data_IF_756376180131
#
_entry.id   IF_756376180131
#
_cell.length_a   1.000
_cell.length_b   1.000
_cell.length_c   1.000
_cell.angle_alpha   90.00
_cell.angle_beta   90.00
_cell.angle_gamma   90.00
#
_symmetry.space_group_name_H-M   'P 1'
#
loop_
_entity.id
_entity.type
_entity.pdbx_description
1 polymer ?
#
# COMPACT_ATOMS: atom_id res chain seq x y z
N UNK A 1 22.68 22.19 -9.58
CA UNK A 1 21.90 21.21 -9.15
C UNK A 1 21.55 21.68 -7.35
N UNK A 2 20.42 21.44 -7.23
CA UNK A 2 19.71 21.06 -6.03
C UNK A 2 19.70 20.10 -5.37
N UNK A 3 20.35 19.59 -4.43
CA UNK A 3 19.94 18.53 -4.31
C UNK A 3 19.54 18.01 -2.51
N UNK A 4 18.25 17.03 -2.21
CA UNK A 4 17.85 17.23 -1.25
C UNK A 4 17.89 15.64 -0.66
N UNK A 5 18.42 15.16 0.78
CA UNK A 5 18.60 13.99 1.25
C UNK A 5 17.85 13.90 2.65
N UNK A 6 16.41 13.38 2.43
CA UNK A 6 15.60 12.59 3.35
C UNK A 6 15.73 10.98 3.46
N UNK A 7 16.39 10.32 4.67
CA UNK A 7 16.78 8.89 4.73
C UNK A 7 17.46 8.40 3.50
N UNK A 8 17.05 7.36 2.41
CA UNK A 8 17.49 6.58 1.89
C UNK A 8 16.83 7.65 0.31
N UNK A 9 16.55 8.64 0.36
CA UNK A 9 16.33 9.09 -0.62
C UNK A 9 17.05 10.29 -1.11
N UNK A 10 17.13 10.47 -2.27
CA UNK A 10 18.11 12.06 -2.66
C UNK A 10 17.00 12.11 -3.92
N UNK A 11 17.21 13.73 -3.92
CA UNK A 11 16.49 14.76 -5.07
C UNK A 11 17.33 15.25 -5.44
N UNK A 12 17.37 15.42 -6.63
CA UNK A 12 17.83 16.50 -7.86
C UNK A 12 17.01 17.05 -9.09
N UNK A 13 17.18 18.58 -8.37
CA UNK A 13 16.92 18.81 -9.76
C UNK A 13 17.50 20.06 -10.37
N UNK A 14 17.60 19.90 -11.39
CA UNK A 14 18.66 20.04 -12.96
C UNK A 14 17.70 21.12 -13.55
N UNK A 15 18.22 22.39 -13.07
CA UNK A 15 17.44 23.51 -13.87
C UNK A 15 18.09 23.88 -14.80
N UNK A 16 17.42 23.07 -16.31
CA UNK A 16 17.86 23.29 -17.61
C UNK A 16 16.63 22.98 -18.34
N UNK A 17 16.00 23.73 -19.41
CA UNK A 17 15.32 23.03 -21.05
C UNK A 17 16.14 22.00 -21.30
N UNK A 18 15.90 20.98 -21.28
CA UNK A 18 16.23 19.81 -21.29
C UNK A 18 15.21 18.83 -21.98
N UNK A 19 15.89 18.08 -23.08
CA UNK A 19 14.85 17.11 -23.44
C UNK A 19 14.79 15.74 -22.64
N UNK A 20 13.67 14.68 -22.57
CA UNK A 20 13.59 13.28 -21.68
C UNK A 20 15.08 13.00 -22.10
N UNK A 21 15.37 12.18 -23.47
CA UNK A 21 16.96 11.86 -23.23
C UNK A 21 18.15 12.09 -22.46
N UNK A 22 17.92 13.63 -22.70
CA UNK A 22 19.56 13.68 -21.83
C UNK A 22 19.07 13.70 -20.19
N UNK A 23 18.19 13.54 -19.65
CA UNK A 23 17.50 13.32 -18.46
C UNK A 23 17.72 12.53 -18.42
N UNK A 24 17.45 10.68 -18.36
CA UNK A 24 17.50 9.56 -18.81
C UNK A 24 19.19 9.31 -18.68
N UNK A 25 19.45 10.18 -19.92
CA UNK A 25 21.28 9.61 -20.03
C UNK A 25 21.72 10.52 -18.35
N UNK A 26 21.75 11.28 -17.62
CA UNK A 26 22.08 12.16 -16.71
C UNK A 26 21.99 10.88 -15.57
N UNK A 27 20.60 10.73 -15.44
CA UNK A 27 20.05 9.46 -14.09
C UNK A 27 21.37 8.64 -14.44
N UNK A 28 21.10 7.63 -15.90
CA UNK A 28 22.33 6.72 -15.61
C UNK A 28 23.50 7.22 -15.75
N UNK A 29 24.17 7.86 -16.16
CA UNK A 29 25.54 8.30 -15.69
C UNK A 29 25.46 8.57 -13.68
N UNK A 30 24.52 9.31 -12.52
CA UNK A 30 24.41 9.35 -12.03
C UNK A 30 24.76 8.02 -11.12
N UNK A 31 23.32 7.06 -11.46
CA UNK A 31 23.43 5.57 -10.95
C UNK A 31 24.60 5.22 -11.19
N UNK A 32 25.24 4.71 -12.10
CA UNK A 32 26.46 4.53 -12.66
C UNK A 32 28.02 4.86 -11.72
N UNK A 33 27.79 6.24 -11.44
CA UNK A 33 28.94 6.81 -10.77
C UNK A 33 28.49 6.38 -9.15
N UNK A 34 27.98 6.08 -8.89
CA UNK A 34 27.08 6.24 -7.44
C UNK A 34 27.52 4.23 -7.27
N UNK A 35 27.07 3.69 -8.22
CA UNK A 35 27.59 2.10 -7.80
C UNK A 35 29.03 1.78 -7.99
N UNK A 36 29.80 2.17 -9.00
CA UNK A 36 31.17 2.34 -9.46
C UNK A 36 31.48 2.84 -7.46
N UNK A 37 31.95 3.68 -7.47
CA UNK A 37 32.35 4.76 -6.10
C UNK A 37 32.28 3.73 -4.67
N UNK A 38 30.53 2.92 -4.74
CA UNK A 38 30.46 2.38 -3.72
C UNK A 38 30.94 1.39 -3.65
N UNK A 39 31.34 0.11 -4.71
CA UNK A 39 31.71 -1.05 -5.07
C UNK A 39 33.10 -1.13 -4.54
N UNK A 40 33.98 0.62 -4.86
CA UNK A 40 35.43 0.44 -4.76
C UNK A 40 35.76 0.68 -2.89
N UNK A 41 34.68 0.04 -1.99
CA UNK A 41 34.49 0.57 -0.58
C UNK A 41 34.67 -0.37 0.08
N UNK A 42 35.72 -1.26 0.46
CA UNK A 42 35.97 -2.93 1.11
C UNK A 42 34.92 -3.28 2.29
N UNK A 43 33.71 -2.41 2.46
CA UNK A 43 32.78 -2.57 3.33
C UNK A 43 31.61 -3.02 3.28
N UNK A 44 31.11 -2.62 1.66
CA UNK A 44 30.23 -2.84 0.93
C UNK A 44 29.92 -4.57 0.55
N UNK A 45 29.13 -5.54 0.83
CA UNK A 45 28.94 -6.71 0.39
C UNK A 45 27.51 -7.03 -0.32
N UNK A 46 26.97 -6.49 -0.52
CA UNK A 46 26.01 -6.27 -1.25
C UNK A 46 26.07 -4.97 -2.46
N UNK A 47 25.92 -5.70 -3.79
CA UNK A 47 25.42 -4.12 -4.58
C UNK A 47 24.34 -3.50 -4.10
N UNK A 48 24.96 -1.92 -4.19
CA UNK A 48 23.82 -0.86 -4.44
C UNK A 48 23.37 -0.67 -5.57
N UNK A 49 21.98 -0.93 -5.53
CA UNK A 49 20.91 -0.72 -6.40
C UNK A 49 20.29 0.86 -6.24
N UNK A 50 19.68 1.25 -7.50
CA UNK A 50 18.88 2.58 -7.38
C UNK A 50 17.56 2.37 -8.74
N UNK A 51 16.47 2.75 -7.93
CA UNK A 51 15.42 3.09 -7.98
C UNK A 51 15.05 4.20 -8.65
N UNK A 52 14.92 5.27 -9.87
CA UNK A 52 14.99 6.30 -9.99
C UNK A 52 14.07 6.92 -10.89
N UNK A 53 13.53 7.97 -10.34
CA UNK A 53 12.04 8.38 -11.15
C UNK A 53 12.60 9.54 -11.81
N UNK A 54 12.05 10.22 -13.11
CA UNK A 54 12.68 10.86 -13.73
C UNK A 54 11.45 11.61 -14.37
N UNK A 55 11.37 13.27 -14.16
CA UNK A 55 10.36 13.75 -15.13
C UNK A 55 10.70 15.31 -15.22
N UNK A 56 9.94 15.75 -15.94
CA UNK A 56 10.39 17.06 -16.97
C UNK A 56 9.74 18.29 -16.67
N UNK A 57 10.18 19.03 -17.16
CA UNK A 57 9.22 20.38 -17.21
C UNK A 57 9.64 21.36 -18.74
N UNK A 58 9.18 21.47 -19.47
CA UNK A 58 7.36 21.84 -19.47
C UNK A 58 6.48 20.32 -20.14
N UNK A 59 7.07 18.78 -19.97
CA UNK A 59 6.46 17.72 -20.03
C UNK A 59 5.05 18.47 -19.55
N UNK A 60 4.59 17.12 -18.80
CA UNK A 60 3.13 17.09 -18.54
C UNK A 60 3.12 17.82 -17.38
N UNK A 61 3.69 18.31 -16.53
CA UNK A 61 3.62 19.03 -15.34
C UNK A 61 3.96 20.30 -15.66
N UNK A 62 2.40 21.31 -14.89
CA UNK A 62 1.75 22.39 -15.08
C UNK A 62 2.64 23.43 -13.76
N UNK A 63 3.24 22.90 -12.87
CA UNK A 63 3.97 23.55 -11.90
C UNK A 63 4.68 22.83 -11.21
N UNK A 64 5.54 23.04 -10.56
CA UNK A 64 6.49 22.68 -9.69
C UNK A 64 6.59 21.39 -8.48
N UNK A 65 5.09 21.27 -7.69
CA UNK A 65 4.56 20.52 -6.77
C UNK A 65 4.25 19.32 -8.21
N UNK A 66 3.14 19.69 -8.92
CA UNK A 66 3.25 18.14 -9.90
C UNK A 66 4.49 17.78 -10.60
N UNK A 67 5.15 18.51 -10.85
CA UNK A 67 6.86 18.44 -10.89
C UNK A 67 7.45 17.01 -10.27
N UNK A 68 7.34 17.85 -8.53
CA UNK A 68 7.68 16.21 -7.99
C UNK A 68 6.62 15.48 -7.84
N UNK A 69 5.64 15.39 -7.88
CA UNK A 69 5.01 14.26 -7.30
C UNK A 69 4.79 13.20 -8.69
N UNK A 70 4.99 13.47 -10.03
CA UNK A 70 5.35 13.04 -11.24
C UNK A 70 6.47 12.17 -10.80
N UNK A 71 7.68 12.76 -10.83
CA UNK A 71 8.80 12.02 -10.03
C UNK A 71 8.86 10.94 -9.02
N UNK A 72 8.31 11.24 -8.10
CA UNK A 72 8.15 10.31 -7.13
C UNK A 72 6.85 9.38 -7.36
N UNK A 73 6.27 9.08 -8.38
CA UNK A 73 4.98 8.69 -8.88
C UNK A 73 6.31 7.40 -9.58
N UNK A 74 6.88 8.25 -10.51
CA UNK A 74 7.99 7.26 -11.21
C UNK A 74 9.40 6.51 -10.32
N UNK A 75 9.97 7.33 -9.59
CA UNK A 75 10.60 6.54 -8.21
C UNK A 75 9.76 5.26 -7.90
N UNK A 76 8.31 5.02 -6.99
CA UNK A 76 7.79 4.42 -7.22
C UNK A 76 7.62 3.10 -7.90
N UNK A 77 7.25 3.45 -9.73
CA UNK A 77 7.24 2.42 -10.07
C UNK A 77 8.46 1.46 -10.72
N UNK A 78 9.39 2.57 -10.83
CA UNK A 78 10.90 1.97 -10.93
C UNK A 78 11.36 0.71 -9.53
N UNK A 79 10.98 1.39 -8.23
CA UNK A 79 10.66 0.38 -7.10
C UNK A 79 9.93 -0.89 -7.25
N UNK A 80 8.89 -1.05 -8.04
CA UNK A 80 7.73 -1.99 -7.86
C UNK A 80 8.17 -2.76 -9.41
N UNK A 81 8.62 -2.17 -9.61
CA UNK A 81 8.61 -3.16 -11.42
C UNK A 81 10.34 -4.00 -11.55
N UNK A 82 10.54 -4.03 -10.43
CA UNK A 82 12.00 -4.93 -10.00
C UNK A 82 13.04 -4.09 -9.62
N UNK A 83 12.80 -3.05 -9.20
CA UNK A 83 13.92 -2.21 -8.21
C UNK A 83 15.32 -1.91 -9.43
N UNK A 84 16.20 -1.37 -9.52
CA UNK A 84 17.33 -1.08 -10.10
C UNK A 84 17.44 -0.80 -11.47
N UNK A 85 15.99 0.34 -11.79
CA UNK A 85 16.13 0.92 -12.91
C UNK A 85 15.62 2.74 -13.06
N UNK A 86 15.70 2.64 -13.66
CA UNK A 86 15.10 4.65 -14.16
C UNK A 86 13.72 4.54 -14.62
N UNK A 87 12.96 4.88 -14.34
CA UNK A 87 11.27 4.80 -14.85
C UNK A 87 11.87 6.34 -15.01
N UNK A 88 10.62 6.82 -16.13
CA UNK A 88 10.59 8.44 -16.64
C UNK A 88 8.99 8.45 -16.72
N UNK A 89 8.47 9.36 -16.30
CA UNK A 89 6.92 9.49 -15.78
C UNK A 89 6.95 10.18 -17.30
N UNK A 90 5.65 9.72 -18.02
CA UNK A 90 5.29 9.67 -19.19
C UNK A 90 4.08 10.32 -19.28
N UNK A 91 3.14 10.84 -18.63
CA UNK A 91 1.95 11.08 -18.66
C UNK A 91 1.27 9.77 -18.51
N UNK A 92 0.15 9.28 -17.51
CA UNK A 92 -0.41 8.20 -17.67
C UNK A 92 0.20 7.15 -18.16
N UNK A 93 1.75 6.86 -17.16
CA UNK A 93 2.17 5.86 -17.11
C UNK A 93 1.36 4.49 -16.93
N UNK A 94 0.94 4.20 -18.21
CA UNK A 94 -0.13 2.81 -18.52
C UNK A 94 -1.66 3.01 -18.56
N UNK A 95 -1.70 4.37 -19.03
CA UNK A 95 -2.96 4.60 -19.72
C UNK A 95 -3.24 4.09 -20.86
N UNK A 96 -1.98 3.40 -21.36
CA UNK A 96 -2.13 3.37 -22.69
C UNK A 96 -1.50 1.62 -23.26
N UNK A 97 -1.09 0.97 -21.77
CA UNK A 97 -0.59 -0.11 -22.22
C UNK A 97 -1.98 -1.46 -21.83
N UNK A 98 -2.99 -1.25 -22.95
CA UNK A 98 -3.65 -2.02 -22.51
C UNK A 98 -5.01 -2.05 -22.05
N UNK A 99 -6.12 -1.55 -22.22
CA UNK A 99 -7.65 -2.04 -21.75
C UNK A 99 -7.46 -3.90 -21.54
N UNK A 100 -6.53 -4.74 -21.36
CA UNK A 100 -6.74 -5.59 -20.17
C UNK A 100 -7.82 -5.19 -19.33
N UNK A 101 -9.02 -4.87 -19.90
CA UNK A 101 -10.02 -5.28 -18.41
C UNK A 101 -9.31 -6.42 -17.25
N UNK A 102 -9.13 -5.46 -16.26
CA UNK A 102 -8.18 -6.03 -15.35
C UNK A 102 -8.69 -7.55 -15.13
N UNK A 103 -8.44 -8.53 -15.13
CA UNK A 103 -8.79 -9.62 -14.28
C UNK A 103 -9.90 -9.91 -13.74
N UNK A 104 -9.84 -8.95 -12.65
CA UNK A 104 -10.57 -9.00 -11.63
C UNK A 104 -11.90 -8.27 -12.37
N UNK A 105 -12.69 -7.92 -13.47
CA UNK A 105 -14.17 -7.69 -13.47
C UNK A 105 -14.83 -9.44 -14.18
N UNK A 106 -13.70 -10.26 -14.57
CA UNK A 106 -14.40 -11.24 -14.60
C UNK A 106 -14.47 -12.52 -13.84
N UNK A 107 -13.41 -12.22 -12.44
CA UNK A 107 -13.55 -12.74 -11.15
C UNK A 107 -14.26 -11.93 -10.35
N UNK A 108 -14.94 -10.53 -10.69
CA UNK A 108 -15.24 -9.76 -9.44
C UNK A 108 -16.84 -10.55 -8.84
N UNK A 109 -17.66 -11.30 -9.60
CA UNK A 109 -18.40 -12.20 -8.53
C UNK A 109 -17.95 -13.26 -7.86
N UNK A 110 -17.24 -13.67 -8.12
CA UNK A 110 -16.65 -15.11 -7.37
C UNK A 110 -16.44 -14.08 -6.37
N UNK A 111 -15.02 -13.26 -6.41
CA UNK A 111 -14.54 -12.38 -5.53
C UNK A 111 -15.92 -12.28 -3.98
N UNK A 112 -16.95 -10.92 -4.63
CA UNK A 112 -18.15 -11.02 -3.81
C UNK A 112 -18.99 -12.02 -2.94
N UNK A 113 -18.73 -13.51 -4.00
CA UNK A 113 -19.49 -14.60 -3.44
C UNK A 113 -18.82 -14.92 -2.27
N UNK A 114 -17.24 -14.60 -2.78
CA UNK A 114 -16.72 -15.67 -1.06
C UNK A 114 -16.73 -14.45 -0.05
N UNK A 115 -16.36 -13.09 -0.45
CA UNK A 115 -16.69 -12.18 0.89
C UNK A 115 -18.10 -12.42 1.53
N UNK A 116 -19.15 -12.45 0.64
CA UNK A 116 -20.54 -12.94 1.31
C UNK A 116 -20.67 -13.99 1.85
N UNK A 117 -19.32 -15.31 1.73
CA UNK A 117 -19.98 -16.67 2.28
C UNK A 117 -19.01 -16.24 3.81
N UNK A 118 -17.88 -15.63 4.15
CA UNK A 118 -17.20 -15.19 5.23
C UNK A 118 -18.35 -14.31 6.37
N UNK A 119 -18.95 -13.51 5.61
CA UNK A 119 -20.12 -13.05 6.02
C UNK A 119 -21.05 -14.14 6.99
N UNK A 120 -21.77 -14.86 6.28
CA UNK A 120 -22.31 -16.00 6.82
C UNK A 120 -21.78 -16.68 7.82
N UNK A 121 -20.75 -16.62 8.20
CA UNK A 121 -19.70 -17.08 9.24
C UNK A 121 -19.43 -16.15 10.33
N UNK A 122 -19.01 -14.46 9.85
CA UNK A 122 -18.85 -13.45 10.48
C UNK A 122 -19.74 -12.53 10.22
N UNK A 123 -20.46 -12.36 11.07
CA UNK A 123 -21.87 -10.76 10.48
C UNK A 123 -21.50 -9.70 10.07
N UNK A 124 -19.96 -9.42 10.11
CA UNK A 124 -19.34 -8.22 10.08
C UNK A 124 -18.28 -8.33 8.98
N UNK A 125 -18.02 -9.24 8.37
CA UNK A 125 -17.02 -9.03 7.65
C UNK A 125 -17.21 -8.61 6.60
N UNK A 126 -18.66 -8.69 5.39
CA UNK A 126 -18.59 -8.09 4.51
C UNK A 126 -18.60 -6.96 4.68
N UNK A 127 -19.47 -5.88 5.18
CA UNK A 127 -19.83 -4.97 5.35
C UNK A 127 -18.08 -4.41 5.53
N UNK A 128 -17.51 -4.41 6.74
CA UNK A 128 -16.42 -4.44 6.91
C UNK A 128 -15.21 -4.57 5.54
N UNK A 129 -15.05 -5.07 5.11
CA UNK A 129 -14.23 -5.28 3.92
C UNK A 129 -14.70 -4.57 2.87
N UNK A 130 -15.69 -4.05 2.56
CA UNK A 130 -16.52 -3.31 2.01
C UNK A 130 -15.92 -2.07 1.93
N UNK A 131 -16.02 -1.00 3.66
CA UNK A 131 -15.88 -0.45 3.96
C UNK A 131 -13.71 0.18 3.67
N UNK A 132 -12.97 -1.41 4.05
CA UNK A 132 -12.23 -0.50 3.86
C UNK A 132 -11.56 -0.67 2.54
N UNK A 133 -11.89 -1.45 1.62
CA UNK A 133 -12.16 -1.63 0.46
C UNK A 133 -11.87 -0.01 -0.38
N UNK A 134 -13.30 0.39 0.24
CA UNK A 134 -13.57 2.21 -0.26
C UNK A 134 -12.39 3.19 0.09
N UNK A 135 -12.03 2.94 1.57
CA UNK A 135 -11.30 3.81 2.04
C UNK A 135 -10.08 3.63 1.70
N UNK A 136 -9.84 2.36 1.38
CA UNK A 136 -8.61 2.31 0.60
C UNK A 136 -8.16 2.77 -0.99
N UNK A 137 -9.29 3.07 -1.69
CA UNK A 137 -9.75 3.67 -2.96
C UNK A 137 -9.58 5.05 -2.59
N UNK A 138 -10.40 5.86 -1.70
CA UNK A 138 -10.21 7.36 -1.71
C UNK A 138 -8.93 7.65 -0.85
N UNK A 139 -8.10 7.01 -0.16
CA UNK A 139 -6.41 7.39 0.33
C UNK A 139 -5.55 6.76 -1.26
N UNK A 140 -5.76 6.15 -1.86
CA UNK A 140 -4.98 5.71 -2.75
C UNK A 140 -5.05 6.91 -3.76
N UNK A 141 -6.32 7.44 -3.72
CA UNK A 141 -6.27 8.40 -5.29
C UNK A 141 -5.90 9.83 -4.42
N UNK A 142 -6.01 10.17 -2.98
CA UNK A 142 -5.16 11.52 -2.21
C UNK A 142 -3.87 11.10 -2.18
N UNK A 143 -3.31 10.06 -2.35
CA UNK A 143 -1.70 9.82 -2.25
C UNK A 143 -1.40 9.89 -3.56
N UNK A 144 -2.54 10.21 -4.95
CA UNK A 144 -1.72 10.11 -6.01
C UNK A 144 -1.61 9.06 -6.85
N UNK A 145 -1.97 7.69 -6.51
CA UNK A 145 -1.61 6.50 -6.85
C UNK A 145 -1.91 6.50 -8.31
N UNK A 146 -1.29 4.88 -9.29
CA UNK A 146 -2.00 4.93 -9.93
C UNK A 146 -3.25 4.09 -10.17
N UNK A 147 -4.10 4.38 -11.40
CA UNK A 147 -5.10 3.38 -11.28
C UNK A 147 -5.07 1.76 -11.53
N UNK A 148 -3.94 1.40 -11.52
CA UNK A 148 -3.59 0.34 -11.18
C UNK A 148 -3.49 -0.38 -9.58
N UNK A 149 -2.48 0.86 -9.21
CA UNK A 149 -2.34 0.67 -7.52
C UNK A 149 -4.07 1.01 -7.12
N UNK A 150 -4.95 1.64 -7.39
CA UNK A 150 -6.26 1.63 -6.38
C UNK A 150 -6.77 0.46 -6.83
N UNK A 151 -6.85 0.33 -8.09
CA UNK A 151 -7.22 -1.29 -8.43
C UNK A 151 -7.02 -2.48 -7.59
N UNK A 152 -5.38 -2.46 -7.49
CA UNK A 152 -5.10 -3.48 -6.66
C UNK A 152 -5.62 -3.30 -5.05
N UNK A 153 -5.08 -2.03 -4.80
CA UNK A 153 -5.99 -1.85 -3.22
C UNK A 153 -7.30 -1.86 -2.91
N UNK A 154 -7.84 -1.89 -3.83
CA UNK A 154 -9.63 -2.16 -3.90
C UNK A 154 -9.68 -4.10 -3.85
N UNK A 155 -9.55 -4.19 -4.20
CA UNK A 155 -9.63 -5.92 -4.39
C UNK A 155 -8.59 -6.49 -3.39
N UNK A 156 -7.63 -5.69 -2.69
CA UNK A 156 -6.80 -6.28 -1.68
C UNK A 156 -7.34 -5.83 -0.37
N UNK A 157 -8.38 -4.47 -0.59
CA UNK A 157 -9.57 -4.03 0.88
C UNK A 157 -10.57 -5.31 1.01
N UNK A 158 -11.07 -5.50 -0.01
CA UNK A 158 -12.00 -6.80 -0.31
C UNK A 158 -11.70 -8.27 0.51
N UNK A 159 -10.68 -8.51 -0.07
CA UNK A 159 -9.51 -9.97 0.57
C UNK A 159 -9.07 -10.00 1.45
N UNK A 160 -8.57 -9.01 2.15
CA UNK A 160 -7.26 -9.25 2.91
C UNK A 160 -7.95 -10.21 4.46
N UNK A 161 -8.91 -10.08 4.29
CA UNK A 161 -9.71 -11.03 5.66
C UNK A 161 -10.50 -12.36 4.93
N UNK A 162 -10.33 -12.82 4.23
CA UNK A 162 -10.59 -14.02 3.40
C UNK A 162 -10.77 -14.96 3.78
N UNK A 163 -9.20 -15.47 4.41
CA UNK A 163 -9.11 -16.60 5.41
C UNK A 163 -9.45 -16.77 6.65
N UNK A 164 -10.14 -15.68 7.38
CA UNK A 164 -11.48 -16.12 8.19
C UNK A 164 -11.84 -16.89 8.34
N UNK A 165 -12.59 -17.65 6.86
CA UNK A 165 -13.44 -18.87 6.34
C UNK A 165 -12.57 -20.22 7.13
N UNK A 166 -11.37 -20.10 7.11
CA UNK A 166 -10.46 -21.40 7.95
C UNK A 166 -10.33 -21.15 9.00
N UNK A 167 -10.73 -20.19 10.15
CA UNK A 167 -10.32 -20.12 11.47
C UNK A 167 -11.86 -20.72 12.47
N UNK A 168 -11.80 -21.66 13.10
CA UNK A 168 -12.33 -22.17 14.19
C UNK A 168 -13.69 -21.03 14.54
N UNK A 169 -14.91 -21.53 14.44
CA UNK A 169 -16.11 -20.21 14.98
C UNK A 169 -15.88 -20.42 16.70
N UNK A 170 -15.63 -20.73 16.95
CA UNK A 170 -15.64 -20.72 18.52
C UNK A 170 -14.10 -19.41 18.92
N UNK A 171 -13.47 -19.36 18.30
CA UNK A 171 -11.94 -18.29 18.40
C UNK A 171 -12.56 -16.98 17.65
N UNK A 172 -13.53 -16.94 16.30
CA UNK A 172 -13.95 -16.15 15.90
C UNK A 172 -14.47 -14.79 16.54
N UNK A 173 -15.79 -15.95 17.35
CA UNK A 173 -17.12 -15.49 17.58
C UNK A 173 -16.79 -15.45 19.47
N UNK A 174 -15.18 -15.31 20.21
CA UNK A 174 -15.31 -15.47 21.06
C UNK A 174 -15.53 -13.88 21.95
N UNK A 175 -16.04 -13.78 22.97
CA UNK A 175 -16.74 -12.77 23.37
C UNK A 175 -15.29 -12.25 24.29
N UNK A 176 -14.35 -12.60 24.40
CA UNK A 176 -13.49 -12.42 25.16
C UNK A 176 -12.06 -12.03 24.99
N UNK A 177 -10.92 -12.06 25.22
CA UNK A 177 -9.36 -11.67 25.04
C UNK A 177 -9.03 -13.78 24.34
N UNK A 178 -8.56 -13.66 23.19
CA UNK A 178 -8.01 -14.58 22.70
C UNK A 178 -6.95 -15.35 24.03
N UNK A 179 -6.62 -16.25 23.63
CA UNK A 179 -5.00 -16.47 24.61
C UNK A 179 -3.98 -16.55 23.62
N UNK A 180 -2.96 -16.44 23.63
CA UNK A 180 -1.98 -17.10 22.97
C UNK A 180 -1.64 -17.85 21.72
N UNK A 181 -2.58 -18.94 22.01
CA UNK A 181 -3.21 -20.29 20.93
C UNK A 181 -3.61 -19.66 20.49
N UNK A 182 -4.62 -19.35 20.81
CA UNK A 182 -6.15 -18.99 20.37
C UNK A 182 -5.74 -17.26 19.25
N UNK A 183 -4.54 -16.89 19.71
CA UNK A 183 -3.96 -15.52 18.51
C UNK A 183 -3.35 -15.87 17.77
N UNK A 184 -2.27 -17.13 17.82
CA UNK A 184 -1.77 -17.87 17.20
C UNK A 184 -2.52 -18.34 15.89
N UNK A 185 -3.72 -19.19 15.91
CA UNK A 185 -4.80 -19.47 15.22
C UNK A 185 -5.01 -18.70 14.54
N UNK A 186 -5.67 -17.28 15.11
CA UNK A 186 -6.25 -15.85 14.55
C UNK A 186 -5.14 -15.13 13.61
N UNK A 187 -3.71 -15.25 13.96
CA UNK A 187 -2.94 -14.54 12.53
C UNK A 187 -3.26 -15.82 11.68
N UNK A 188 -3.33 -17.03 11.56
CA UNK A 188 -2.95 -17.81 10.72
C UNK A 188 -4.12 -17.15 9.24
N UNK A 189 -5.12 -16.55 9.65
CA UNK A 189 -5.76 -16.00 8.43
C UNK A 189 -5.22 -15.19 7.76
N UNK A 190 -4.32 -14.65 7.54
CA UNK A 190 -3.37 -14.18 6.50
C UNK A 190 -2.83 -14.80 5.63
N UNK A 191 -2.33 -16.20 6.16
CA UNK A 191 -1.88 -16.96 5.44
C UNK A 191 -2.97 -18.11 4.22
N UNK A 192 -4.14 -18.63 5.18
CA UNK A 192 -4.96 -18.99 4.63
C UNK A 192 -6.08 -18.20 3.05
N UNK A 193 -5.32 -16.37 3.93
CA UNK A 193 -5.93 -15.72 2.85
C UNK A 193 -5.13 -15.65 1.31
N UNK A 194 -3.89 -15.47 1.62
CA UNK A 194 -2.81 -15.88 0.61
C UNK A 194 -3.08 -17.32 -0.64
N UNK A 195 -3.34 -18.34 0.35
CA UNK A 195 -3.32 -19.80 -0.25
C UNK A 195 -5.20 -19.59 -1.28
N UNK A 196 -6.30 -19.06 -0.65
CA UNK A 196 -7.19 -18.67 -1.51
C UNK A 196 -7.07 -17.82 -2.25
N UNK A 197 -6.61 -16.73 -2.39
CA UNK A 197 -5.78 -16.11 -3.42
C UNK A 197 -5.43 -16.94 -4.33
N UNK A 198 -4.26 -17.77 -4.12
CA UNK A 198 -3.90 -18.46 -5.40
C UNK A 198 -4.95 -19.48 -6.06
N UNK A 199 -5.91 -19.52 -6.07
CA UNK A 199 -6.93 -20.23 -6.56
C UNK A 199 -7.70 -19.66 -7.43
N UNK A 200 -7.56 -17.90 -7.07
CA UNK A 200 -8.56 -17.22 -7.94
C UNK A 200 -7.07 -16.83 -9.03
N UNK A 201 -7.96 -16.55 -10.71
CA UNK A 201 -7.30 -16.85 -11.31
C UNK A 201 -6.74 -15.08 -11.81
N UNK A 202 -5.37 -14.91 -11.92
CA UNK A 202 -4.41 -13.70 -12.12
C UNK A 202 -4.73 -12.55 -10.79
N UNK A 203 -5.01 -13.30 -9.38
CA UNK A 203 -5.46 -12.68 -8.75
C UNK A 203 -4.03 -12.12 -7.70
N UNK A 204 -2.79 -13.00 -8.17
CA UNK A 204 -1.63 -12.42 -7.30
C UNK A 204 -1.24 -11.29 -6.74
N UNK A 205 -1.55 -10.82 -7.47
CA UNK A 205 -1.03 -9.15 -7.91
C UNK A 205 -1.41 -8.54 -6.51
N UNK A 206 -2.33 -8.97 -5.78
CA UNK A 206 -2.85 -8.62 -4.47
C UNK A 206 -2.36 -8.79 -3.19
N UNK A 207 -1.54 -9.72 -3.28
CA UNK A 207 -0.95 -11.00 -2.45
C UNK A 207 0.29 -9.60 -1.62
N UNK A 208 0.99 -8.84 -2.00
CA UNK A 208 1.97 -8.37 -1.37
C UNK A 208 1.23 -7.27 -0.57
N UNK A 209 0.02 -7.01 -0.75
CA UNK A 209 -0.79 -5.65 0.21
C UNK A 209 -1.46 -6.78 1.04
N UNK A 210 -2.64 -7.65 0.51
CA UNK A 210 -2.81 -8.88 2.05
C UNK A 210 -2.01 -9.18 2.90
N UNK A 211 -0.80 -9.87 2.55
CA UNK A 211 0.10 -10.47 3.43
C UNK A 211 0.47 -9.48 4.83
N UNK A 212 0.62 -8.08 4.21
CA UNK A 212 1.29 -7.25 4.60
C UNK A 212 0.34 -5.78 5.76
N UNK A 213 -0.91 -6.59 5.79
CA UNK A 213 -2.22 -5.54 6.26
C UNK A 213 -1.73 -5.32 7.75
N UNK A 214 -1.35 -6.10 8.33
CA UNK A 214 -1.06 -6.52 9.99
C UNK A 214 0.34 -6.34 10.48
N UNK A 215 1.01 -5.92 9.39
CA UNK A 215 2.55 -5.42 9.72
C UNK A 215 2.59 -3.94 10.05
N UNK A 216 2.92 -3.67 11.32
CA UNK A 216 3.73 -2.68 11.96
C UNK A 216 4.34 -1.83 10.87
N UNK A 217 4.71 -0.59 11.25
CA UNK A 217 5.83 0.34 10.45
C UNK A 217 6.90 0.36 11.71
N UNK A 218 6.68 -0.02 13.08
CA UNK A 218 7.82 -0.10 14.15
C UNK A 218 8.26 -1.83 13.96
N UNK A 219 7.44 -2.74 13.22
CA UNK A 219 8.56 -4.35 12.89
C UNK A 219 7.90 -5.07 13.93
N UNK A 220 6.87 -4.62 14.83
CA UNK A 220 6.02 -5.63 15.58
C UNK A 220 4.51 -6.23 15.13
N UNK A 221 4.59 -6.17 13.91
CA UNK A 221 4.02 -6.74 13.10
C UNK A 221 3.67 -8.09 12.70
N UNK A 222 2.74 -8.62 12.07
CA UNK A 222 2.81 -10.00 11.28
C UNK A 222 2.29 -9.85 9.85
N UNK A 223 2.37 -11.03 9.12
CA UNK A 223 3.36 -12.54 9.85
C UNK A 223 4.98 -12.23 9.55
N UNK A 224 5.74 -11.57 9.35
CA UNK A 224 7.03 -11.50 8.45
C UNK A 224 7.56 -10.29 9.70
N UNK A 225 7.02 -9.43 10.17
CA UNK A 225 7.98 -8.21 10.95
C UNK A 225 8.82 -7.51 10.32
N UNK A 226 8.66 -7.18 9.23
CA UNK A 226 8.92 -6.17 8.70
C UNK A 226 8.41 -4.82 8.62
N UNK A 227 9.44 -3.69 8.92
CA UNK A 227 9.73 -2.57 9.19
C UNK A 227 9.34 -1.33 8.00
N UNK A 228 8.99 -0.43 8.53
CA UNK A 228 9.26 0.91 7.28
C UNK A 228 8.53 0.72 5.97
N UNK A 229 9.80 1.71 5.62
CA UNK A 229 9.26 1.28 3.65
C UNK A 229 9.31 -0.24 2.99
N UNK A 230 9.96 -1.16 4.36
CA UNK A 230 9.70 -2.55 3.69
C UNK A 230 8.22 -3.22 3.59
N UNK A 231 7.60 -2.75 4.06
CA UNK A 231 6.40 -2.89 3.81
C UNK A 231 5.80 -2.89 2.75
N UNK A 232 4.79 -3.29 1.94
CA UNK A 232 4.42 -2.29 1.08
C UNK A 232 3.58 -1.89 1.03
N UNK A 233 3.54 -0.90 0.12
CA UNK A 233 2.82 0.33 0.17
C UNK A 233 1.23 0.64 0.53
N UNK A 234 0.96 -0.68 -0.44
CA UNK A 234 -0.77 -1.07 -0.66
C UNK A 234 -1.05 -1.64 1.03
N UNK A 235 -0.52 -2.34 1.36
CA UNK A 235 -0.23 -3.15 2.70
C UNK A 235 -0.56 -1.68 3.68
N UNK A 236 0.43 -1.07 3.78
CA UNK A 236 0.46 0.25 5.17
C UNK A 236 -0.91 0.56 4.77
N UNK A 237 -0.92 1.01 3.35
CA UNK A 237 -2.79 1.68 3.24
C UNK A 237 -4.16 0.88 3.88
N UNK A 238 -4.10 -0.39 3.66
CA UNK A 238 -4.61 -1.45 4.59
C UNK A 238 -4.85 -1.30 5.69
N UNK A 239 -3.55 -1.20 6.32
CA UNK A 239 -3.73 -1.27 8.18
C UNK A 239 -4.19 -0.09 8.17
N UNK A 240 -4.10 1.02 7.96
CA UNK A 240 -4.62 2.20 8.66
C UNK A 240 -5.97 2.19 8.34
N UNK A 241 -7.36 1.80 7.25
CA UNK A 241 -8.11 1.60 6.77
C UNK A 241 -9.20 1.02 7.16
N UNK A 242 -7.75 -0.74 7.71
CA UNK A 242 -8.74 -1.63 8.06
C UNK A 242 -8.61 -1.55 10.05
N UNK A 243 -7.79 -0.62 10.41
CA UNK A 243 -7.48 -0.14 12.21
C UNK A 243 -8.73 0.82 12.36
N UNK A 244 -9.10 1.65 11.05
CA UNK A 244 -10.38 2.83 11.24
C UNK A 244 -11.53 2.24 11.27
N UNK A 245 -12.10 1.12 10.31
CA UNK A 245 -13.16 0.46 10.49
C UNK A 245 -13.28 0.07 11.47
N UNK A 246 -12.18 -0.73 12.28
CA UNK A 246 -12.46 -1.39 13.26
C UNK A 246 -12.44 -1.12 14.43
N UNK A 247 -12.38 0.21 14.58
CA UNK A 247 -12.98 0.83 15.97
C UNK A 247 -14.19 2.05 15.66
N UNK A 248 -14.75 1.78 14.09
CA UNK A 248 -16.00 2.59 14.05
C UNK A 248 -17.02 1.86 13.95
N UNK A 249 -16.86 0.65 13.46
CA UNK A 249 -17.81 -0.44 13.14
C UNK A 249 -18.18 -0.71 14.15
N UNK A 250 -19.83 -1.30 14.41
CA UNK A 250 -20.23 -1.86 14.93
C UNK A 250 -19.74 -3.51 15.46
N UNK A 251 -19.77 -4.42 16.23
CA UNK A 251 -19.03 -4.99 16.26
C UNK A 251 -19.90 -6.37 17.34
N UNK A 252 -20.14 -7.59 17.38
CA UNK A 252 -21.52 -8.56 18.03
C UNK A 252 -21.06 -8.34 19.45
N UNK A 253 -19.21 -7.66 20.03
CA UNK A 253 -19.32 -7.71 21.40
C UNK A 253 -18.24 -6.63 21.75
N UNK A 254 -18.60 -5.21 20.28
CA UNK A 254 -18.12 -3.99 20.73
C UNK A 254 -18.88 -2.58 20.58
N UNK A 255 -19.57 -2.07 21.07
CA UNK A 255 -19.91 -1.00 20.81
C UNK A 255 -19.02 -0.21 19.76
N UNK A 256 -19.49 0.94 18.81
CA UNK A 256 -18.79 1.48 17.69
C UNK A 256 -18.00 2.48 18.52
N UNK A 257 -16.86 3.25 18.27
CA UNK A 257 -16.16 3.95 18.91
C UNK A 257 -16.37 5.06 17.59
N UNK A 258 -16.19 6.60 18.71
CA UNK A 258 -16.33 7.97 17.27
C UNK A 258 -15.43 8.04 16.84
N UNK A 259 -15.86 8.68 16.05
CA UNK A 259 -14.78 9.03 14.76
C UNK A 259 -13.60 9.91 15.33
N UNK A 260 -13.88 10.71 16.13
CA UNK A 260 -12.47 11.32 16.89
C UNK A 260 -11.78 10.59 17.17
N UNK A 261 -12.31 9.99 18.27
CA UNK A 261 -11.28 8.66 18.83
C UNK A 261 -10.77 8.20 17.48
N UNK A 262 -11.16 7.21 16.74
CA UNK A 262 -10.38 6.76 15.85
C UNK A 262 -9.41 7.37 15.39
N UNK A 263 -9.60 8.88 15.25
CA UNK A 263 -8.35 9.87 14.43
C UNK A 263 -7.66 10.05 15.15
N UNK A 264 -7.99 9.57 16.57
CA UNK A 264 -6.46 10.18 17.87
C UNK A 264 -5.93 9.29 17.80
N UNK A 265 -6.59 7.67 17.72
CA UNK A 265 -6.04 6.68 17.98
C UNK A 265 -4.46 6.09 16.73
N UNK A 266 -5.58 6.83 15.43
CA UNK A 266 -4.16 7.13 14.11
C UNK A 266 -2.81 7.70 14.14
N UNK A 267 -3.63 9.45 15.11
CA UNK A 267 -2.95 10.10 15.25
C UNK A 267 -1.38 9.67 16.21
N UNK A 268 -1.99 9.09 17.34
CA UNK A 268 -0.80 8.88 18.42
C UNK A 268 -0.43 7.27 17.93
N UNK A 269 -0.65 6.32 16.84
CA UNK A 269 0.35 5.46 16.99
C UNK A 269 1.07 6.02 15.45
N UNK A 270 1.13 6.59 14.72
CA UNK A 270 2.10 7.04 13.49
C UNK A 270 3.41 7.06 14.17
N UNK A 271 4.47 6.54 12.65
CA UNK A 271 5.61 5.61 13.30
C UNK A 271 5.78 4.47 13.80
N UNK A 272 4.59 3.86 14.95
CA UNK A 272 4.37 2.95 15.67
C UNK A 272 3.73 1.99 14.70
N UNK A 273 2.54 1.84 14.85
CA UNK A 273 1.40 1.10 14.08
C UNK A 273 1.48 1.62 12.81
N UNK A 274 1.46 2.58 12.45
CA UNK A 274 0.93 3.26 10.83
C UNK A 274 2.39 4.15 10.44
N UNK A 275 2.06 4.11 9.27
CA UNK A 275 2.99 4.73 8.17
C UNK A 275 2.44 6.23 8.70
N UNK A 276 3.61 7.31 8.75
CA UNK A 276 2.82 8.63 9.28
C UNK A 276 2.05 9.43 7.72
N UNK A 277 2.70 9.48 6.97
CA UNK A 277 2.50 9.77 5.79
C UNK A 277 1.26 9.58 5.25
N UNK A 278 0.75 7.75 5.12
CA UNK A 278 -0.47 7.31 5.11
C UNK A 278 -1.25 7.84 5.96
N UNK A 279 -0.79 7.12 7.65
CA UNK A 279 -2.26 8.05 8.50
C UNK A 279 -2.79 9.36 8.24
N UNK A 280 -1.82 10.64 8.12
CA UNK A 280 -1.76 11.77 7.71
C UNK A 280 -2.63 11.98 6.69
N UNK A 281 -2.41 12.08 5.62
CA UNK A 281 -3.39 11.99 4.14
C UNK A 281 -4.76 11.10 4.73
N UNK A 282 -4.67 10.07 5.83
CA UNK A 282 -6.26 9.54 5.89
C UNK A 282 -6.92 10.38 6.77
N UNK A 283 -6.34 10.81 7.89
CA UNK A 283 -6.94 12.21 8.92
C UNK A 283 -7.43 12.99 8.27
N UNK A 284 -6.59 13.35 7.15
CA UNK A 284 -7.67 14.86 6.21
C UNK A 284 -8.24 14.24 5.75
N UNK A 285 -8.64 13.07 5.10
CA UNK A 285 -9.86 12.75 4.31
C UNK A 285 -10.91 13.09 5.08
N UNK A 286 -10.54 12.10 6.74
CA UNK A 286 -11.61 12.35 7.34
C UNK A 286 -12.10 13.66 7.57
N UNK A 287 -11.61 14.74 8.24
CA UNK A 287 -11.26 16.30 9.01
C UNK A 287 -12.05 16.42 7.17
N UNK A 288 -12.02 16.37 6.19
CA UNK A 288 -12.56 16.58 4.83
C UNK A 288 -14.16 16.28 4.39
N UNK A 289 -14.62 15.41 5.21
CA UNK A 289 -15.64 14.76 4.99
C UNK A 289 -15.95 13.72 3.75
N UNK A 290 -14.59 13.33 3.23
CA UNK A 290 -14.53 12.47 1.88
C UNK A 290 -14.84 10.77 2.70
N UNK A 291 -15.04 10.44 4.15
CA UNK A 291 -14.83 9.58 4.21
C UNK A 291 -16.48 9.13 4.44
N UNK A 292 -17.08 8.18 3.85
CA UNK A 292 -18.16 7.72 3.85
C UNK A 292 -18.56 7.09 5.51
N UNK A 293 -19.33 7.66 6.40
CA UNK A 293 -18.82 6.90 7.95
C UNK A 293 -20.32 6.23 8.15
#
# INVERSE_FOLDING_TARGET
>A
FLSERRGQKVRILVPRKGEKERLVELAEKLTRAVQENATNKPQVMQPITFSVGVAWYPGLAADALELFQQSKRAAFYAKRNGKDRIQVYEGGINEESQDKETGYEQVAPTVYALVAAIDAKDSFTFQHSTNVSQYAVLLAQKLGLSRNDIQTVKVAGLLHDIGKIGIPESILKKAGKLTNEEYEIMKSHVEKSIEMIHYLPNMNYVIPAVVSHHERYDGKGYPRGIKGEEIPFLGRILAVCDSFDAMISKRAYKEPLSVEYAMGELEKNKGTQFDPEVADAFIELIKEGKVPL
#
